data_IF_466886679423
#
_entry.id   IF_466886679423
#
_cell.length_a   1.000
_cell.length_b   1.000
_cell.length_c   1.000
_cell.angle_alpha   90.00
_cell.angle_beta   90.00
_cell.angle_gamma   90.00
#
_symmetry.space_group_name_H-M   'P 1'
#
loop_
_entity.id
_entity.type
_entity.pdbx_description
1 polymer ?
#
# COMPACT_ATOMS: atom_id res chain seq x y z
N UNK A 1 12.15 -16.55 4.67
CA UNK A 1 11.09 -15.32 4.74
C UNK A 1 11.27 -15.36 2.84
N UNK A 2 10.39 -15.34 2.07
CA UNK A 2 9.78 -15.49 0.65
C UNK A 2 9.40 -14.07 0.36
N UNK A 3 10.26 -13.64 -0.68
CA UNK A 3 9.75 -12.42 -1.03
C UNK A 3 8.24 -11.63 -1.40
N UNK A 4 7.88 -10.89 -1.51
CA UNK A 4 6.50 -10.38 -1.56
C UNK A 4 5.98 -11.17 -3.29
N UNK A 5 6.69 -10.11 -3.96
CA UNK A 5 6.72 -10.95 -5.35
C UNK A 5 6.53 -12.51 -5.87
N UNK A 6 6.35 -13.00 -4.77
CA UNK A 6 6.30 -14.15 -4.80
C UNK A 6 4.55 -14.52 -4.69
N UNK A 7 4.03 -13.97 -3.94
CA UNK A 7 2.58 -14.31 -3.69
C UNK A 7 1.92 -13.44 -4.78
N UNK A 8 2.31 -12.73 -5.06
CA UNK A 8 1.69 -12.03 -5.92
C UNK A 8 1.97 -12.52 -7.80
N UNK A 9 2.45 -13.33 -7.98
CA UNK A 9 2.84 -14.07 -9.24
C UNK A 9 1.65 -15.05 -9.14
N UNK A 10 1.51 -15.71 -7.89
CA UNK A 10 0.66 -17.01 -7.37
C UNK A 10 -0.86 -16.32 -7.47
N UNK A 11 -1.10 -15.04 -7.40
CA UNK A 11 -2.18 -14.43 -7.28
C UNK A 11 -2.44 -14.36 -9.89
N UNK A 12 -1.55 -14.51 -10.37
CA UNK A 12 -1.99 -13.99 -11.42
C UNK A 12 -1.63 -12.71 -11.75
N UNK A 13 -1.01 -12.09 -11.15
CA UNK A 13 -0.56 -10.47 -11.06
C UNK A 13 1.20 -10.33 -11.48
N UNK A 14 0.91 -10.36 -13.01
CA UNK A 14 2.02 -10.63 -13.67
C UNK A 14 2.52 -8.86 -14.43
N UNK A 15 1.82 -7.96 -14.08
CA UNK A 15 2.07 -6.81 -14.97
C UNK A 15 3.55 -6.49 -14.17
N UNK A 16 4.13 -5.33 -15.51
CA UNK A 16 5.36 -4.59 -14.89
C UNK A 16 5.08 -3.78 -14.67
N UNK A 17 5.71 -3.28 -13.28
CA UNK A 17 5.33 -1.90 -12.69
C UNK A 17 5.84 -0.91 -13.36
N UNK A 18 4.41 0.06 -13.74
CA UNK A 18 4.29 1.02 -13.91
C UNK A 18 5.10 2.24 -13.47
N UNK A 19 4.68 3.31 -13.53
CA UNK A 19 5.35 4.83 -12.66
C UNK A 19 5.38 4.16 -11.21
N UNK A 20 6.28 4.87 -10.51
CA UNK A 20 6.32 5.21 -9.07
C UNK A 20 5.12 5.65 -8.35
N UNK A 21 4.62 5.52 -7.52
CA UNK A 21 3.10 6.31 -7.25
C UNK A 21 3.52 7.27 -6.16
N UNK A 22 4.27 6.14 -4.87
CA UNK A 22 4.71 6.53 -3.69
C UNK A 22 6.08 6.39 -3.36
N UNK A 23 7.21 6.83 -2.25
CA UNK A 23 7.52 6.22 -1.83
C UNK A 23 7.24 6.94 -0.09
N UNK A 24 7.28 5.75 0.51
CA UNK A 24 7.04 5.57 2.41
C UNK A 24 8.72 5.19 2.84
N UNK A 25 9.09 6.18 3.76
CA UNK A 25 10.30 6.16 4.53
C UNK A 25 9.69 6.31 5.79
N UNK A 26 9.85 5.03 6.90
CA UNK A 26 9.90 4.77 8.23
C UNK A 26 11.27 4.16 8.70
N UNK A 27 11.30 5.64 10.11
CA UNK A 27 12.61 5.17 10.47
C UNK A 27 12.31 4.38 11.63
N UNK A 28 13.90 3.61 11.88
CA UNK A 28 13.82 2.32 12.46
C UNK A 28 13.36 3.56 13.93
N UNK A 29 13.18 2.34 14.92
CA UNK A 29 12.35 3.22 16.45
C UNK A 29 13.10 1.75 17.13
N UNK A 30 13.88 2.21 18.26
CA UNK A 30 14.78 3.52 18.71
C UNK A 30 15.35 3.97 17.40
N UNK A 31 15.82 5.04 17.43
CA UNK A 31 16.83 6.18 16.40
C UNK A 31 17.98 5.76 16.79
N UNK A 32 18.46 4.83 15.66
CA UNK A 32 19.90 4.62 15.35
C UNK A 32 19.40 2.92 15.45
N UNK A 33 18.63 2.14 15.52
CA UNK A 33 18.60 0.81 15.92
C UNK A 33 18.54 0.38 13.89
N UNK A 34 18.37 -0.97 13.74
CA UNK A 34 18.88 -1.28 12.49
C UNK A 34 18.27 -1.33 11.39
N UNK A 35 18.57 0.15 10.59
CA UNK A 35 17.69 -0.42 9.33
C UNK A 35 16.06 0.32 9.50
N UNK A 36 16.36 1.79 8.72
CA UNK A 36 15.18 2.41 8.03
C UNK A 36 14.63 1.64 6.98
N UNK A 37 13.13 1.91 6.90
CA UNK A 37 12.57 0.87 5.49
C UNK A 37 11.77 1.53 4.99
N UNK A 38 12.06 1.41 3.28
CA UNK A 38 11.68 2.08 2.86
C UNK A 38 10.81 1.34 2.10
N UNK A 39 9.39 1.99 1.87
CA UNK A 39 8.15 1.30 0.90
C UNK A 39 7.93 2.14 -0.26
N UNK A 40 7.84 1.17 -1.93
CA UNK A 40 7.87 1.86 -2.77
C UNK A 40 6.46 1.21 -3.38
N UNK A 41 5.89 2.17 -3.63
CA UNK A 41 4.40 1.56 -4.08
C UNK A 41 4.47 2.01 -5.50
N UNK A 42 3.91 1.23 -6.64
CA UNK A 42 4.21 1.40 -8.11
C UNK A 42 2.75 1.15 -8.64
N UNK A 43 2.30 1.87 -10.11
CA UNK A 43 1.18 1.52 -10.47
C UNK A 43 1.42 0.33 -11.30
N UNK A 44 0.57 -0.43 -11.33
CA UNK A 44 0.73 -1.80 -11.88
C UNK A 44 -0.68 -2.50 -12.87
N UNK A 45 -0.77 -1.37 -13.57
CA UNK A 45 -1.85 -1.08 -14.75
C UNK A 45 -3.39 -1.39 -14.30
N UNK A 46 -4.56 -1.55 -14.50
CA UNK A 46 -5.90 -1.99 -14.59
C UNK A 46 -5.74 -3.45 -15.08
N UNK A 47 -6.99 -3.52 -14.07
CA UNK A 47 -7.31 -5.11 -14.10
C UNK A 47 -8.85 -5.03 -15.07
N UNK A 48 -8.99 -5.64 -15.81
CA UNK A 48 -10.17 -6.20 -16.27
C UNK A 48 -11.49 -6.66 -15.66
N UNK A 49 -12.60 -7.00 -15.78
CA UNK A 49 -13.62 -7.12 -14.60
C UNK A 49 -13.20 -8.96 -14.71
N UNK A 50 -12.86 -9.35 -15.84
CA UNK A 50 -12.65 -10.69 -16.14
C UNK A 50 -11.54 -11.24 -15.43
N UNK A 51 -10.61 -10.75 -15.33
CA UNK A 51 -9.16 -10.68 -14.64
C UNK A 51 -9.78 -10.58 -13.17
N UNK A 52 -10.04 -9.75 -12.57
CA UNK A 52 -10.73 -9.28 -11.17
C UNK A 52 -11.60 -10.41 -10.94
N UNK A 53 -12.55 -11.27 -11.72
CA UNK A 53 -13.63 -12.16 -11.00
C UNK A 53 -12.82 -13.71 -11.14
N UNK A 54 -11.46 -13.43 -12.14
CA UNK A 54 -10.77 -14.73 -11.82
C UNK A 54 -9.75 -14.88 -10.86
N UNK A 55 -9.59 -13.93 -10.50
CA UNK A 55 -8.45 -13.50 -8.90
C UNK A 55 -8.86 -13.80 -7.99
N UNK A 56 -10.45 -13.04 -7.44
CA UNK A 56 -11.12 -13.88 -6.70
C UNK A 56 -11.95 -15.39 -6.69
N UNK A 57 -11.64 -16.02 -7.70
CA UNK A 57 -12.25 -17.42 -7.61
C UNK A 57 -10.91 -18.77 -7.68
N UNK A 58 -9.51 -17.95 -7.41
CA UNK A 58 -8.58 -18.68 -7.76
C UNK A 58 -8.32 -18.73 -6.29
N UNK A 59 -7.61 -20.30 -5.93
CA UNK A 59 -7.32 -20.77 -4.87
C UNK A 59 -6.08 -19.24 -4.27
N UNK A 60 -6.19 -18.81 -2.75
CA UNK A 60 -5.45 -17.98 -2.24
C UNK A 60 -4.13 -18.77 -2.25
N UNK A 61 -3.03 -18.57 -1.79
CA UNK A 61 -1.90 -18.98 -1.31
C UNK A 61 -1.98 -18.93 0.03
N UNK A 62 -1.28 -19.73 0.64
CA UNK A 62 -1.34 -20.46 2.05
C UNK A 62 -1.04 -19.18 3.05
N UNK A 63 -0.13 -18.00 2.40
CA UNK A 63 -0.02 -16.93 3.27
C UNK A 63 -0.91 -15.54 3.06
N UNK A 64 -2.17 -15.94 2.27
CA UNK A 64 -2.88 -14.97 1.54
C UNK A 64 -4.46 -14.90 2.60
N UNK A 65 -4.96 -14.85 3.51
CA UNK A 65 -6.13 -15.56 4.15
C UNK A 65 -7.07 -15.02 3.73
N UNK A 66 -7.48 -13.77 2.72
CA UNK A 66 -8.52 -12.99 2.08
C UNK A 66 -8.05 -11.94 0.89
N UNK A 67 -8.74 -12.05 -0.11
CA UNK A 67 -8.58 -11.18 -1.08
C UNK A 67 -9.89 -10.36 -1.41
N UNK A 68 -9.89 -9.39 -1.53
CA UNK A 68 -11.12 -8.11 -1.82
C UNK A 68 -10.58 -7.09 -2.20
N UNK A 69 -11.62 -6.96 -3.34
CA UNK A 69 -11.43 -5.26 -3.94
C UNK A 69 -12.65 -4.34 -2.97
N UNK A 70 -12.02 -3.40 -2.75
CA UNK A 70 -12.05 -2.12 -1.92
C UNK A 70 -12.89 -1.29 -2.83
N UNK A 71 -13.62 -0.30 -2.79
CA UNK A 71 -13.74 0.78 -3.11
C UNK A 71 -12.80 1.59 -2.08
N UNK A 72 -12.14 2.98 -2.50
CA UNK A 72 -11.50 3.68 -1.55
C UNK A 72 -12.32 4.99 -0.60
N UNK A 73 -13.94 5.03 -1.02
CA UNK A 73 -14.40 5.67 -0.47
C UNK A 73 -14.97 4.83 0.55
N UNK A 74 -15.16 3.65 0.70
CA UNK A 74 -15.84 2.80 1.86
C UNK A 74 -14.39 1.76 2.19
N UNK A 75 -13.34 2.58 3.03
CA UNK A 75 -12.35 1.98 3.48
C UNK A 75 -12.52 1.08 4.23
N UNK A 76 -11.99 0.34 4.35
CA UNK A 76 -12.36 -0.79 5.82
C UNK A 76 -11.73 -0.34 7.33
N UNK A 77 -12.83 -0.37 8.12
CA UNK A 77 -12.25 0.40 9.24
C UNK A 77 -11.00 -0.38 10.32
N UNK A 78 -10.84 -1.53 9.72
CA UNK A 78 -9.22 -2.17 10.02
C UNK A 78 -7.95 -1.66 9.54
N UNK A 79 -7.90 -0.97 8.31
CA UNK A 79 -6.73 -0.71 7.88
C UNK A 79 -6.23 0.42 8.99
N UNK A 80 -4.89 0.50 9.58
CA UNK A 80 -3.96 1.26 9.93
C UNK A 80 -4.45 2.73 9.24
N UNK A 81 -4.17 3.60 10.48
CA UNK A 81 -3.93 5.08 10.15
C UNK A 81 -2.79 5.18 9.12
N UNK A 82 -1.62 5.01 9.10
CA UNK A 82 -0.47 4.77 8.41
C UNK A 82 -1.05 4.40 6.34
N UNK A 83 -1.39 2.84 6.95
CA UNK A 83 -1.35 2.60 5.68
C UNK A 83 -2.71 2.91 5.16
N UNK A 84 -3.57 3.93 6.06
CA UNK A 84 -4.68 4.65 5.16
C UNK A 84 -4.00 6.06 4.55
N UNK A 85 -2.95 6.97 5.65
CA UNK A 85 -2.09 7.46 5.14
C UNK A 85 -1.25 7.16 3.21
N UNK A 86 -0.52 6.36 3.34
CA UNK A 86 0.08 5.85 2.27
C UNK A 86 -1.04 5.47 1.05
N UNK A 87 -2.08 4.63 1.00
CA UNK A 87 -2.82 4.28 -0.08
C UNK A 87 -3.25 5.76 -0.30
N UNK A 88 -4.33 6.89 0.44
CA UNK A 88 -4.43 8.24 -0.52
C UNK A 88 -3.07 9.22 -0.50
N UNK A 89 -2.06 8.88 -0.49
CA UNK A 89 -0.75 9.73 -1.57
C UNK A 89 -1.30 9.02 -2.57
N UNK A 90 -0.93 7.35 -2.61
CA UNK A 90 -0.67 7.05 -4.01
C UNK A 90 -1.98 7.11 -5.11
N UNK A 91 -3.23 7.12 -4.32
CA UNK A 91 -4.76 7.79 -5.33
C UNK A 91 -4.36 9.15 -5.26
N UNK A 92 -3.80 9.72 -4.85
CA UNK A 92 -3.78 11.07 -4.79
C UNK A 92 -3.00 11.36 -6.46
N UNK A 93 -1.63 10.43 -5.96
CA UNK A 93 -0.90 11.05 -7.32
C UNK A 93 -1.62 10.27 -8.79
N UNK A 94 -2.17 9.24 -8.28
CA UNK A 94 -2.70 8.62 -9.81
C UNK A 94 -3.73 9.40 -10.19
N UNK A 95 -4.94 10.34 -9.39
CA UNK A 95 -5.84 10.91 -10.06
C UNK A 95 -4.93 12.57 -10.36
N UNK A 96 -4.16 13.57 -9.67
CA UNK A 96 -3.87 14.47 -9.68
C UNK A 96 -2.63 14.79 -10.74
N UNK A 97 -1.54 13.21 -10.70
CA UNK A 97 -0.53 13.40 -11.90
C UNK A 97 0.80 14.40 -11.30
N UNK A 98 0.29 14.53 -9.92
CA UNK A 98 1.24 15.81 -8.87
C UNK A 98 2.48 15.24 -8.73
N UNK A 99 3.46 14.17 -9.41
CA UNK A 99 4.66 13.21 -9.55
C UNK A 99 4.37 12.46 -8.10
N UNK A 100 5.48 11.63 -7.58
CA UNK A 100 5.77 10.76 -6.59
C UNK A 100 6.13 11.24 -5.30
N UNK A 101 5.08 11.09 -4.71
CA UNK A 101 4.87 12.40 -3.02
C UNK A 101 5.73 11.11 -2.29
N UNK A 102 6.99 11.95 -1.54
CA UNK A 102 7.46 11.31 -0.84
C UNK A 102 7.31 11.50 0.78
N UNK A 103 6.72 10.85 1.53
CA UNK A 103 6.12 10.19 2.84
C UNK A 103 7.34 9.74 3.79
N UNK A 104 7.78 10.79 4.61
CA UNK A 104 8.81 10.38 5.82
C UNK A 104 7.62 10.13 7.45
N UNK A 105 7.60 9.28 7.78
CA UNK A 105 7.15 8.70 9.22
C UNK A 105 5.92 9.21 9.31
N UNK A 106 5.14 8.12 8.90
CA UNK A 106 3.87 7.94 9.08
C UNK A 106 3.43 8.91 10.53
N UNK A 107 2.24 9.85 11.31
CA UNK A 107 2.28 10.61 12.12
C UNK A 107 1.68 9.38 13.32
N UNK A 108 2.83 8.66 13.82
CA UNK A 108 2.41 8.23 15.07
C UNK A 108 2.44 9.10 16.55
N UNK A 109 1.40 9.67 16.61
CA UNK A 109 0.95 10.41 17.99
C UNK A 109 0.30 9.47 19.07
N UNK A 110 1.83 9.05 19.92
CA UNK A 110 1.30 8.82 21.33
C UNK A 110 0.78 9.59 22.20
N UNK A 111 0.76 10.67 22.04
CA UNK A 111 0.36 11.91 22.81
C UNK A 111 -1.07 12.45 22.21
N UNK A 112 -2.02 13.49 23.40
CA UNK A 112 -3.47 13.87 22.26
C UNK A 112 -2.76 14.96 21.67
N UNK A 113 -3.58 15.24 20.21
CA UNK A 113 -3.17 16.47 19.19
C UNK A 113 -3.91 17.22 19.84
N UNK A 114 -3.03 18.05 20.73
CA UNK A 114 -3.90 19.42 20.92
C UNK A 114 -4.01 20.31 19.42
N UNK A 115 -4.85 20.76 19.13
CA UNK A 115 -5.59 21.59 18.20
C UNK A 115 -5.10 22.51 18.87
N UNK A 116 -4.56 23.93 17.97
CA UNK A 116 -4.34 25.13 18.57
C UNK A 116 -5.76 25.92 18.75
N UNK A 117 -5.91 26.92 19.88
CA UNK A 117 -7.20 27.80 20.03
C UNK A 117 -6.90 28.89 19.26
#
# INVERSE_FOLDING_TARGET
>A
MRPAAYSLRRLGLHNTPGPLLTVDHMEAIPLGATGDRFTFIFYCGQLTDSEAAALLASPLPDDVTELTFLNPIYLHPSLSPYDRRCLDAALAALRDKTGTPYLRNGIRSTRPLHLPT
#
